data_IF_543911193006
#
_entry.id   IF_543911193006
#
_cell.length_a   1.000
_cell.length_b   1.000
_cell.length_c   1.000
_cell.angle_alpha   90.00
_cell.angle_beta   90.00
_cell.angle_gamma   90.00
#
_symmetry.space_group_name_H-M   'P 1'
#
loop_
_entity.id
_entity.type
_entity.pdbx_description
1 polymer ?
#
# COMPACT_ATOMS: atom_id res chain seq x y z
N UNK A 1 19.87 23.20 11.59
CA UNK A 1 19.25 23.01 11.14
C UNK A 1 18.23 22.10 10.71
N UNK A 2 17.63 21.27 11.38
CA UNK A 2 17.43 19.49 11.58
C UNK A 2 15.53 19.21 11.82
N UNK A 3 14.68 20.24 11.54
CA UNK A 3 13.42 19.98 12.35
C UNK A 3 13.07 19.93 11.58
N UNK A 4 13.12 20.23 10.21
CA UNK A 4 12.01 19.74 9.14
C UNK A 4 11.91 18.84 8.88
N UNK A 5 12.64 17.61 8.68
CA UNK A 5 12.54 16.45 7.95
C UNK A 5 12.25 15.28 8.90
N UNK A 6 11.89 15.96 10.19
CA UNK A 6 11.13 14.66 10.87
C UNK A 6 9.68 14.60 10.68
N UNK A 7 8.79 16.12 10.43
CA UNK A 7 7.73 15.94 10.41
C UNK A 7 6.81 15.23 8.83
N UNK A 8 7.97 15.31 8.07
CA UNK A 8 7.25 14.54 6.92
C UNK A 8 7.69 12.92 6.67
N UNK A 9 8.42 12.43 7.82
CA UNK A 9 9.21 11.15 7.50
C UNK A 9 7.61 10.23 8.89
N UNK A 10 7.20 11.26 9.72
CA UNK A 10 5.99 10.76 10.61
C UNK A 10 4.55 10.66 9.62
N UNK A 11 4.67 11.18 8.56
CA UNK A 11 3.43 11.41 7.64
C UNK A 11 3.39 10.11 6.73
N UNK A 12 4.80 10.00 6.48
CA UNK A 12 4.54 8.78 4.94
C UNK A 12 4.29 7.56 6.18
N UNK A 13 5.11 7.59 7.38
CA UNK A 13 4.91 6.21 7.84
C UNK A 13 3.23 6.10 8.30
N UNK A 14 2.64 7.53 8.72
CA UNK A 14 0.85 7.48 9.29
C UNK A 14 0.55 6.89 8.08
N UNK A 15 0.37 7.57 6.81
CA UNK A 15 -0.54 7.52 5.51
C UNK A 15 -0.39 5.80 5.60
N UNK A 16 0.82 4.93 5.16
CA UNK A 16 0.84 3.30 5.84
C UNK A 16 0.34 3.09 6.71
N UNK A 17 0.81 3.14 7.49
CA UNK A 17 -0.35 2.60 9.07
C UNK A 17 -2.18 2.97 8.45
N UNK A 18 -2.71 4.21 8.30
CA UNK A 18 -3.74 4.36 7.77
C UNK A 18 -4.37 3.43 7.16
N UNK A 19 -3.52 3.14 5.74
CA UNK A 19 -4.02 1.94 4.57
C UNK A 19 -4.14 0.70 5.40
N UNK A 20 -3.13 -0.37 5.78
CA UNK A 20 -3.13 -1.06 6.96
C UNK A 20 -4.19 -1.25 7.57
N UNK A 21 -4.29 -0.30 8.37
CA UNK A 21 -5.42 -0.35 9.70
C UNK A 21 -6.88 0.18 8.76
N UNK A 22 -7.23 0.23 7.91
CA UNK A 22 -8.21 0.04 7.11
C UNK A 22 -8.49 -1.14 6.64
N UNK A 23 -7.57 -1.97 5.72
CA UNK A 23 -7.68 -3.21 5.69
C UNK A 23 -7.96 -4.18 6.78
N UNK A 24 -7.52 -4.08 8.00
CA UNK A 24 -7.63 -5.35 9.26
C UNK A 24 -9.18 -4.73 9.90
N UNK A 25 -9.33 -3.63 9.61
CA UNK A 25 -10.92 -3.04 10.45
C UNK A 25 -12.01 -3.13 9.55
N UNK A 26 -11.85 -3.44 7.77
CA UNK A 26 -12.74 -3.16 6.97
C UNK A 26 -13.57 -1.86 6.86
N UNK A 27 -12.92 -0.93 7.68
CA UNK A 27 -13.34 0.14 7.84
C UNK A 27 -13.04 1.39 6.68
N UNK A 28 -13.60 2.55 6.30
CA UNK A 28 -13.23 3.68 5.75
C UNK A 28 -11.96 3.31 4.99
N UNK A 29 -12.14 2.51 4.58
CA UNK A 29 -11.50 1.60 2.58
C UNK A 29 -11.16 2.54 1.70
N UNK A 30 -12.04 3.65 1.57
CA UNK A 30 -11.80 5.01 0.68
C UNK A 30 -11.08 5.94 1.42
N UNK A 31 -10.46 6.11 2.31
CA UNK A 31 -9.59 7.12 3.19
C UNK A 31 -8.14 5.84 3.14
N UNK A 32 -8.47 4.51 3.43
CA UNK A 32 -6.93 3.83 3.25
C UNK A 32 -6.12 3.97 2.05
N UNK A 33 -7.33 3.82 0.96
CA UNK A 33 -6.89 3.40 -0.35
C UNK A 33 -6.19 4.95 -0.59
N UNK A 34 -6.77 6.16 -0.42
CA UNK A 34 -6.21 7.75 -0.47
C UNK A 34 -4.76 8.14 0.52
N UNK A 35 -4.65 7.38 1.81
CA UNK A 35 -3.42 7.46 2.09
C UNK A 35 -2.14 6.15 1.39
N UNK A 36 -2.72 5.31 1.25
CA UNK A 36 -1.48 4.41 0.23
C UNK A 36 -1.54 5.13 -1.22
N UNK A 37 -2.39 5.72 -1.80
CA UNK A 37 -1.75 6.46 -3.21
C UNK A 37 -1.04 7.62 -2.56
N UNK A 38 -1.70 8.47 -1.53
CA UNK A 38 -0.49 9.57 -0.80
C UNK A 38 1.04 8.73 -0.92
N UNK A 39 1.03 7.82 -0.20
CA UNK A 39 2.43 7.36 0.06
C UNK A 39 2.89 7.19 -0.95
N UNK A 40 2.67 6.15 -2.00
CA UNK A 40 3.57 5.68 -3.28
C UNK A 40 3.64 7.30 -3.94
N UNK A 41 2.77 8.19 -3.92
CA UNK A 41 3.27 9.24 -5.00
C UNK A 41 4.34 10.00 -4.36
N UNK A 42 4.60 10.04 -2.83
CA UNK A 42 5.57 10.45 -2.31
C UNK A 42 6.80 9.79 -1.87
N UNK A 43 7.00 8.84 -3.29
CA UNK A 43 8.25 7.68 -3.34
C UNK A 43 8.96 7.42 -2.43
N UNK A 44 8.54 6.89 -1.34
CA UNK A 44 9.14 6.38 0.19
C UNK A 44 10.29 5.33 -0.38
N UNK A 45 11.44 5.52 -0.71
CA UNK A 45 12.65 5.56 -0.61
C UNK A 45 14.26 5.35 0.00
N UNK A 46 13.37 5.87 1.81
CA UNK A 46 13.81 6.09 2.74
C UNK A 46 14.21 4.46 3.42
N UNK A 47 15.50 4.61 4.38
CA UNK A 47 15.42 3.58 5.10
C UNK A 47 14.23 3.02 5.87
N UNK A 48 13.75 2.14 6.35
CA UNK A 48 12.95 1.69 7.34
C UNK A 48 11.32 1.99 7.03
N UNK A 49 10.65 2.74 5.59
CA UNK A 49 9.70 3.00 5.60
C UNK A 49 9.69 1.36 4.61
N UNK A 50 8.18 0.94 4.29
CA UNK A 50 8.04 0.06 3.60
C UNK A 50 7.74 0.32 2.07
N UNK A 51 8.45 -0.47 1.00
CA UNK A 51 8.47 -0.29 -0.43
C UNK A 51 7.29 0.23 -0.62
N UNK A 52 7.31 0.90 -2.04
CA UNK A 52 6.50 1.12 -3.15
C UNK A 52 5.75 -0.49 -3.58
N UNK A 53 5.97 -1.11 -3.39
CA UNK A 53 5.57 -3.26 -3.85
C UNK A 53 4.69 -3.16 -2.33
N UNK A 54 5.48 -3.01 -1.14
CA UNK A 54 4.26 -3.29 -0.27
C UNK A 54 2.69 -2.81 -0.21
N UNK A 55 3.08 -1.12 -0.34
CA UNK A 55 2.06 -0.47 -0.77
C UNK A 55 0.89 -0.55 -1.54
N UNK A 56 1.38 -0.93 -2.81
CA UNK A 56 0.44 -1.71 -3.78
C UNK A 56 -0.08 -2.81 -3.82
N UNK A 57 0.41 -3.85 -3.09
CA UNK A 57 -0.25 -4.73 -2.90
C UNK A 57 -1.31 -4.71 -1.72
N UNK A 58 -0.82 -3.56 -0.70
CA UNK A 58 -1.63 -2.99 0.03
C UNK A 58 -3.11 -2.96 -0.48
N UNK A 59 -3.21 -1.33 -1.94
CA UNK A 59 -3.91 -1.30 -2.49
C UNK A 59 -4.67 -2.23 -3.04
N UNK A 60 -4.08 -3.86 -3.35
CA UNK A 60 -4.76 -4.62 -3.98
C UNK A 60 -5.97 -5.43 -2.79
N UNK A 61 -5.55 -5.38 -1.78
CA UNK A 61 -5.99 -5.82 -0.62
C UNK A 61 -7.59 -4.83 -0.68
N UNK A 62 -7.05 -3.52 -0.54
CA UNK A 62 -8.78 -3.05 -0.45
C UNK A 62 -9.49 -2.67 -1.47
N UNK A 63 -8.91 -2.92 -2.90
CA UNK A 63 -9.96 -2.99 -3.90
C UNK A 63 -10.55 -4.23 -3.96
N UNK A 64 -9.90 -5.51 -3.56
CA UNK A 64 -10.42 -7.02 -2.80
C UNK A 64 -11.39 -6.89 -2.30
N UNK A 65 -11.40 -6.20 -1.16
CA UNK A 65 -12.18 -5.84 -0.04
C UNK A 65 -13.69 -4.75 -0.09
N UNK A 66 -13.21 -3.99 -1.48
CA UNK A 66 -14.45 -3.09 -2.09
C UNK A 66 -15.03 -4.25 -2.94
N UNK A 67 -14.72 -5.33 -3.48
CA UNK A 67 -15.55 -6.20 -4.73
C UNK A 67 -14.83 -5.98 -6.03
N UNK A 68 -13.73 -5.09 -6.12
CA UNK A 68 -13.05 -4.40 -7.65
C UNK A 68 -12.33 -5.14 -7.63
N UNK A 69 -12.18 -6.67 -7.91
CA UNK A 69 -10.95 -7.57 -8.31
C UNK A 69 -10.40 -7.04 -9.58
N UNK A 70 -10.91 -6.65 -10.32
CA UNK A 70 -9.90 -6.39 -11.98
C UNK A 70 -8.87 -5.31 -11.08
N UNK A 71 -9.10 -3.92 -10.35
CA UNK A 71 -8.56 -3.09 -9.70
C UNK A 71 -7.38 -3.66 -8.68
N UNK A 72 -7.91 -5.10 -8.24
CA UNK A 72 -7.34 -5.53 -7.13
C UNK A 72 -6.11 -6.24 -8.02
N UNK A 73 -6.10 -7.17 -8.79
CA UNK A 73 -5.09 -7.98 -10.24
C UNK A 73 -4.23 -6.79 -10.67
N UNK A 74 -4.91 -5.82 -10.85
CA UNK A 74 -3.42 -4.55 -11.81
C UNK A 74 -2.81 -4.05 -10.64
N UNK A 75 -3.08 -4.10 -9.26
CA UNK A 75 -2.45 -3.49 -8.33
C UNK A 75 -1.55 -4.83 -8.05
N UNK A 76 -1.94 -5.53 -7.52
CA UNK A 76 -0.81 -7.21 -7.14
C UNK A 76 0.04 -7.26 -8.55
N UNK A 77 -0.25 -7.31 -9.90
CA UNK A 77 1.06 -7.04 -10.67
C UNK A 77 1.68 -6.37 -10.65
N UNK A 78 1.29 -4.63 -10.36
CA UNK A 78 1.75 -3.86 -10.19
C UNK A 78 3.18 -3.69 -8.92
N UNK A 79 2.79 -4.58 -7.98
CA UNK A 79 3.77 -4.82 -6.62
C UNK A 79 4.71 -5.64 -7.27
N UNK A 80 4.07 -6.66 -8.11
CA UNK A 80 5.00 -8.30 -8.71
C UNK A 80 6.01 -7.55 -9.32
N UNK A 81 5.44 -5.99 -10.05
CA UNK A 81 6.70 -5.78 -11.57
C UNK A 81 7.85 -5.37 -10.76
N UNK A 82 7.34 -4.51 -9.30
CA UNK A 82 8.29 -3.75 -8.32
C UNK A 82 9.10 -4.63 -7.56
N UNK A 83 8.77 -5.69 -6.92
CA UNK A 83 8.95 -7.02 -6.49
C UNK A 83 8.90 -8.18 -6.60
N UNK A 84 9.29 -9.18 -7.66
CA UNK A 84 9.14 -10.32 -8.13
C UNK A 84 8.60 -11.13 -7.05
N UNK A 85 9.87 -10.75 -6.05
CA UNK A 85 9.83 -12.22 -4.77
C UNK A 85 8.92 -11.63 -4.01
N UNK A 86 7.91 -11.15 -4.23
CA UNK A 86 6.79 -10.22 -2.79
C UNK A 86 5.91 -11.43 -2.87
N UNK A 87 6.24 -12.40 -1.99
CA UNK A 87 5.49 -13.40 -2.34
C UNK A 87 3.70 -13.62 -1.43
N UNK A 88 3.43 -12.93 -0.40
CA UNK A 88 2.07 -12.03 -0.48
C UNK A 88 1.33 -11.30 -1.62
N UNK A 89 2.19 -10.49 -2.47
CA UNK A 89 1.59 -10.20 -3.56
C UNK A 89 1.21 -11.59 -4.63
N UNK A 90 2.37 -12.48 -4.58
CA UNK A 90 1.97 -13.54 -5.37
C UNK A 90 0.84 -14.51 -5.22
N UNK A 91 0.71 -14.86 -3.82
CA UNK A 91 -0.61 -15.11 -3.50
C UNK A 91 -2.14 -14.79 -3.02
N UNK A 92 -1.82 -13.53 -2.75
CA UNK A 92 -2.90 -13.11 -3.02
C UNK A 92 -3.48 -12.82 -4.37
N UNK A 93 -2.81 -12.62 -5.32
CA UNK A 93 -2.87 -13.00 -6.71
C UNK A 93 -3.30 -14.10 -7.55
N UNK A 94 -3.25 -15.01 -6.76
CA UNK A 94 -3.31 -16.31 -7.24
C UNK A 94 -5.09 -16.70 -6.18
N UNK A 95 -4.80 -16.03 -5.21
CA UNK A 95 -5.99 -16.44 -4.56
C UNK A 95 -7.32 -15.24 -5.00
N UNK A 96 -7.07 -14.55 -5.99
CA UNK A 96 -8.19 -13.64 -6.85
C UNK A 96 -9.23 -14.51 -7.44
N UNK A 97 -8.81 -15.41 -8.18
CA UNK A 97 -9.43 -16.31 -9.37
C UNK A 97 -9.93 -15.01 -10.82
#
# INVERSE_FOLDING_TARGET
>A
MFEAAVKITDDLRSLYQIGRTGIFSGQRLDRSKEALQQYIAHDPRSAGLPTEAHARWRLGMIHEKQGHKDLARGAYQEALKLDPELEQAQEALENLG
#
